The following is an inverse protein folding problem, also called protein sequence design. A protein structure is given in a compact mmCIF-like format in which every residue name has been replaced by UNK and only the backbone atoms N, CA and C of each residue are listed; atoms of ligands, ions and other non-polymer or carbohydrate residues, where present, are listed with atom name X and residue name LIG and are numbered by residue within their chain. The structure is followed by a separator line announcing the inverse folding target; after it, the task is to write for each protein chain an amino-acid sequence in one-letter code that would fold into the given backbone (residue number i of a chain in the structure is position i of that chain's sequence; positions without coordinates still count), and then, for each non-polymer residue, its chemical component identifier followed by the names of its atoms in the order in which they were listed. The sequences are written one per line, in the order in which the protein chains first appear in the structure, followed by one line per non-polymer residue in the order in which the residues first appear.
data_IF_610300975421
#
_entry.id   IF_610300975421
#
_cell.length_a   1.000
_cell.length_b   1.000
_cell.length_c   1.000
_cell.angle_alpha   90.00
_cell.angle_beta   90.00
_cell.angle_gamma   90.00
#
_symmetry.space_group_name_H-M   'P 1'
#
loop_
_entity.id
_entity.type
_entity.pdbx_description
1 polymer ?
#
# COMPACT_ATOMS: atom_id res chain seq x y z
N UNK A 1 54.02 -57.72 25.03
CA UNK A 1 53.47 -57.50 23.74
C UNK A 1 52.22 -57.02 24.19
N UNK A 2 52.09 -55.75 24.24
CA UNK A 2 50.44 -54.90 24.47
C UNK A 2 50.13 -54.48 23.18
N UNK A 3 48.90 -54.72 22.87
CA UNK A 3 48.59 -54.64 21.31
C UNK A 3 48.40 -53.54 21.29
N UNK A 4 49.05 -53.57 19.44
CA UNK A 4 48.16 -52.46 18.34
C UNK A 4 46.78 -52.69 18.35
N UNK A 5 46.06 -52.64 18.68
CA UNK A 5 44.59 -52.86 18.82
C UNK A 5 43.98 -51.97 19.24
N UNK A 6 44.22 -51.45 20.50
CA UNK A 6 44.16 -50.44 21.07
C UNK A 6 44.48 -48.79 20.18
N UNK A 7 45.11 -48.93 19.73
CA UNK A 7 45.28 -47.00 18.78
C UNK A 7 44.41 -46.86 18.06
N UNK A 8 44.28 -48.21 17.38
CA UNK A 8 43.64 -47.68 15.80
C UNK A 8 41.79 -47.64 16.32
N UNK A 9 41.17 -48.17 17.44
CA UNK A 9 39.23 -47.41 17.94
C UNK A 9 39.81 -46.26 18.10
N UNK A 10 41.02 -45.64 18.74
CA UNK A 10 41.39 -44.27 19.15
C UNK A 10 41.29 -43.26 17.72
N UNK A 11 41.83 -43.72 16.90
CA UNK A 11 42.01 -42.70 15.63
C UNK A 11 40.58 -42.54 14.55
N UNK A 12 39.61 -43.60 14.95
CA UNK A 12 38.56 -43.53 14.23
C UNK A 12 37.33 -42.65 15.12
N UNK A 13 37.10 -42.68 16.32
CA UNK A 13 36.51 -42.29 16.76
C UNK A 13 36.56 -40.35 17.07
N UNK A 14 38.19 -39.78 16.21
CA UNK A 14 38.33 -38.57 16.16
C UNK A 14 37.89 -38.40 15.31
N UNK A 15 37.33 -39.00 13.70
CA UNK A 15 37.01 -38.30 12.75
C UNK A 15 35.51 -38.62 12.14
N UNK A 16 34.62 -39.08 13.14
CA UNK A 16 33.58 -39.02 13.47
C UNK A 16 32.48 -37.63 13.86
N UNK A 17 33.31 -36.45 13.98
CA UNK A 17 32.80 -35.58 15.23
C UNK A 17 32.69 -34.33 14.33
N UNK A 18 33.97 -33.69 12.92
CA UNK A 18 33.95 -33.31 11.99
C UNK A 18 32.50 -32.77 10.99
N UNK A 19 31.67 -33.74 10.98
CA UNK A 19 30.49 -33.49 10.25
C UNK A 19 29.38 -32.80 10.59
N UNK A 20 29.39 -32.22 11.72
CA UNK A 20 28.10 -31.10 12.46
C UNK A 20 28.24 -29.87 11.08
N UNK A 21 27.55 -29.74 9.95
CA UNK A 21 28.00 -28.95 9.16
C UNK A 21 27.78 -27.94 10.13
N UNK A 22 28.24 -26.63 9.91
CA UNK A 22 28.37 -25.04 10.27
C UNK A 22 26.74 -24.57 10.01
N UNK A 23 26.35 -24.43 10.96
CA UNK A 23 24.91 -23.51 10.88
C UNK A 23 25.17 -22.39 9.57
N UNK A 24 24.25 -22.90 8.51
CA UNK A 24 24.21 -22.26 7.69
C UNK A 24 23.85 -20.83 7.80
N UNK A 25 24.72 -19.80 7.89
CA UNK A 25 24.49 -18.46 7.95
C UNK A 25 23.13 -18.14 7.15
N UNK A 26 22.02 -17.81 7.64
CA UNK A 26 20.87 -17.47 7.18
C UNK A 26 21.34 -16.56 6.06
N UNK A 27 21.98 -15.42 5.35
CA UNK A 27 21.62 -14.24 4.44
C UNK A 27 20.66 -13.95 4.95
N UNK A 28 20.36 -12.73 6.48
CA UNK A 28 19.76 -11.66 6.52
C UNK A 28 18.74 -11.04 5.02
N UNK A 29 17.76 -11.09 5.03
CA UNK A 29 16.78 -10.84 3.65
C UNK A 29 16.69 -8.78 4.38
N UNK A 30 16.87 -8.89 5.17
CA UNK A 30 17.05 -7.98 5.85
C UNK A 30 18.30 -6.80 5.76
N UNK A 31 17.87 -5.45 4.63
CA UNK A 31 19.36 -5.17 4.16
C UNK A 31 19.92 -4.61 5.75
N UNK A 32 21.16 -4.08 5.91
CA UNK A 32 21.97 -3.85 6.63
C UNK A 32 21.50 -1.91 6.89
N UNK A 33 21.33 -1.50 5.78
CA UNK A 33 20.87 0.30 5.83
C UNK A 33 19.54 0.05 5.90
N UNK A 34 19.43 1.13 6.56
CA UNK A 34 17.97 1.93 6.71
C UNK A 34 17.24 1.97 5.17
N UNK A 35 15.48 1.26 5.65
CA UNK A 35 15.19 1.55 4.29
C UNK A 35 15.02 3.57 4.26
N UNK A 36 15.15 3.78 2.71
CA UNK A 36 14.85 4.92 2.13
C UNK A 36 13.09 5.22 1.73
N UNK A 37 12.38 4.24 1.97
CA UNK A 37 11.09 4.43 1.95
C UNK A 37 10.34 5.04 2.84
N UNK A 38 9.63 6.08 2.64
CA UNK A 38 8.94 6.19 3.84
C UNK A 38 7.82 5.60 4.57
N UNK A 39 7.92 5.94 5.92
CA UNK A 39 7.08 5.35 6.71
C UNK A 39 5.45 5.78 6.62
N UNK A 40 4.60 5.00 6.44
CA UNK A 40 3.04 5.92 6.26
C UNK A 40 2.00 5.01 7.22
N UNK A 41 1.20 5.26 7.67
CA UNK A 41 -0.18 5.08 7.70
C UNK A 41 -0.98 4.35 6.42
N UNK A 42 -2.11 3.67 7.00
CA UNK A 42 -2.57 2.90 5.97
C UNK A 42 -4.12 2.99 6.59
N UNK A 43 -4.86 3.62 6.07
CA UNK A 43 -6.76 3.30 6.64
C UNK A 43 -7.00 1.71 6.70
N UNK A 44 -6.68 0.86 6.06
CA UNK A 44 -7.23 -0.41 5.40
C UNK A 44 -7.94 -1.54 6.53
N UNK A 45 -6.63 -0.93 8.12
CA UNK A 45 -6.67 -1.76 9.07
C UNK A 45 -8.15 -0.82 10.11
N UNK A 46 -8.01 0.36 10.01
CA UNK A 46 -9.18 0.77 10.62
C UNK A 46 -10.32 0.75 9.90
N UNK A 47 -10.51 0.47 8.66
CA UNK A 47 -11.74 0.28 7.63
C UNK A 47 -11.97 -1.46 7.84
N UNK A 48 -11.26 -2.15 8.43
CA UNK A 48 -11.50 -3.69 8.78
C UNK A 48 -11.84 -3.77 10.23
N UNK A 49 -11.38 -3.09 11.08
CA UNK A 49 -11.93 -3.01 12.57
C UNK A 49 -12.88 -2.35 12.82
N UNK A 50 -14.01 -1.50 12.52
CA UNK A 50 -14.91 -1.17 12.26
C UNK A 50 -16.17 -2.16 11.35
N UNK A 51 -15.37 -2.61 10.24
CA UNK A 51 -16.75 -3.17 9.74
C UNK A 51 -16.25 -4.99 10.34
N UNK A 52 -15.51 -4.66 12.04
CA UNK A 52 -15.34 -6.29 12.59
C UNK A 52 -14.68 -7.66 11.59
N UNK A 53 -13.90 -7.17 11.03
CA UNK A 53 -13.51 -7.99 9.44
C UNK A 53 -14.35 -9.15 9.04
N UNK A 54 -15.60 -8.34 8.99
CA UNK A 54 -16.83 -9.53 8.26
C UNK A 54 -16.80 -9.78 6.83
N UNK A 55 -16.31 -8.89 6.12
CA UNK A 55 -16.39 -8.65 4.50
C UNK A 55 -14.85 -7.94 3.88
N UNK A 56 -14.55 -7.90 2.95
CA UNK A 56 -13.77 -7.47 2.65
C UNK A 56 -15.26 -5.77 1.82
N UNK A 57 -16.34 -6.27 1.44
CA UNK A 57 -17.69 -5.00 0.84
C UNK A 57 -17.77 -4.20 2.13
N UNK A 58 -17.57 -4.97 3.12
CA UNK A 58 -18.03 -4.16 4.83
C UNK A 58 -16.79 -2.91 4.61
N UNK A 59 -15.40 -3.87 4.65
CA UNK A 59 -14.61 -3.03 4.68
C UNK A 59 -14.05 -1.81 3.93
N UNK A 60 -14.54 -1.91 2.67
CA UNK A 60 -14.54 -0.96 1.86
C UNK A 60 -15.53 -0.13 2.43
N UNK A 61 -16.72 0.08 2.42
CA UNK A 61 -17.99 0.50 2.80
C UNK A 61 -17.86 1.51 4.45
N UNK A 62 -16.18 0.93 5.06
CA UNK A 62 -15.99 2.19 5.84
C UNK A 62 -15.05 2.97 5.63
N UNK A 63 -14.83 3.16 4.08
CA UNK A 63 -14.16 4.53 3.59
C UNK A 63 -14.74 5.74 3.04
N UNK A 64 -14.97 6.61 4.12
CA UNK A 64 -16.27 7.76 4.33
C UNK A 64 -15.54 8.75 5.09
N UNK A 65 -15.82 10.16 4.65
CA UNK A 65 -15.73 11.41 5.31
C UNK A 65 -16.12 11.35 6.67
N UNK A 66 -17.25 10.56 7.14
CA UNK A 66 -17.24 10.23 8.52
C UNK A 66 -16.40 9.59 9.68
N UNK A 67 -15.52 8.07 8.50
CA UNK A 67 -14.66 7.61 9.28
C UNK A 67 -13.22 8.78 9.56
N UNK A 68 -12.96 9.44 8.59
CA UNK A 68 -12.04 10.14 8.40
C UNK A 68 -11.91 11.22 9.70
N UNK A 69 -13.03 11.91 9.69
CA UNK A 69 -13.25 13.54 9.61
C UNK A 69 -14.44 13.36 10.77
N UNK A 70 -15.84 12.54 11.28
CA UNK A 70 -15.92 12.45 12.16
C UNK A 70 -15.76 12.02 13.60
N UNK A 71 -16.57 12.59 14.52
CA UNK A 71 -16.70 13.49 16.32
C UNK A 71 -17.34 11.97 17.23
N UNK A 72 -17.75 10.60 16.15
CA UNK A 72 -18.44 9.22 16.60
C UNK A 72 -17.04 8.74 17.29
N UNK A 73 -17.65 7.43 17.49
CA UNK A 73 -16.85 6.03 18.16
C UNK A 73 -15.82 5.49 17.17
N UNK A 74 -15.09 5.43 17.36
CA UNK A 74 -14.16 5.08 16.10
C UNK A 74 -13.85 5.75 14.76
N UNK A 75 -14.25 6.78 14.66
CA UNK A 75 -14.46 8.11 13.62
C UNK A 75 -12.78 8.72 13.81
N UNK A 76 -12.62 9.95 13.07
CA UNK A 76 -11.71 10.54 13.27
C UNK A 76 -10.00 9.76 13.46
N UNK A 77 -9.78 9.31 12.00
CA UNK A 77 -8.43 8.53 11.41
C UNK A 77 -8.08 9.57 11.65
N UNK A 78 -8.06 10.77 11.13
CA UNK A 78 -7.00 11.64 10.64
C UNK A 78 -6.36 12.55 11.59
N UNK A 79 -6.70 12.03 13.02
CA UNK A 79 -6.33 12.56 14.68
C UNK A 79 -5.45 11.53 15.14
N UNK A 80 -5.43 10.73 14.09
CA UNK A 80 -4.85 8.84 15.21
C UNK A 80 -2.89 9.41 15.56
N UNK A 81 -2.46 8.86 15.76
CA UNK A 81 -0.75 8.77 16.02
C UNK A 81 -0.71 10.43 16.22
N UNK A 82 -0.39 11.47 17.36
CA UNK A 82 -0.25 12.46 17.02
C UNK A 82 1.18 12.83 17.36
N UNK A 83 2.20 12.17 18.10
CA UNK A 83 3.17 12.23 18.33
C UNK A 83 4.32 11.77 17.54
N UNK A 84 3.67 10.94 16.27
CA UNK A 84 4.84 10.35 14.74
C UNK A 84 3.84 10.74 13.69
N UNK A 85 2.72 11.24 13.71
CA UNK A 85 2.16 11.54 12.34
C UNK A 85 2.82 12.42 11.11
N UNK A 86 3.98 13.83 11.90
CA UNK A 86 4.21 14.61 11.65
C UNK A 86 5.70 13.64 10.20
N UNK A 87 5.88 12.21 10.61
CA UNK A 87 6.99 11.17 9.88
C UNK A 87 5.80 10.21 9.13
N UNK A 88 4.70 10.50 9.17
CA UNK A 88 4.23 9.67 8.31
C UNK A 88 3.47 9.96 7.56
N UNK A 89 3.11 9.31 5.91
CA UNK A 89 2.44 9.81 5.22
C UNK A 89 0.76 8.91 5.49
N UNK A 90 -0.14 9.77 5.64
CA UNK A 90 -1.54 9.55 5.23
C UNK A 90 -1.93 8.72 4.18
N UNK A 91 -2.21 7.31 3.99
CA UNK A 91 -2.59 6.44 2.96
C UNK A 91 -4.26 5.99 2.99
N UNK A 92 -4.79 7.25 2.80
CA UNK A 92 -5.81 6.23 2.05
C UNK A 92 -6.31 5.23 1.53
N UNK A 93 -6.99 3.81 2.06
CA UNK A 93 -6.75 2.46 1.14
C UNK A 93 -7.87 2.68 0.50
N UNK A 94 -8.31 1.43 0.08
CA UNK A 94 -9.16 0.58 -0.84
C UNK A 94 -10.81 1.66 -1.07
N UNK A 95 -11.16 2.10 -1.64
CA UNK A 95 -12.73 2.60 -1.92
C UNK A 95 -12.80 3.95 -1.30
N UNK A 96 -11.76 4.55 -1.61
CA UNK A 96 -11.75 6.51 -1.61
C UNK A 96 -12.29 6.80 -2.83
N UNK A 97 -12.18 6.15 -3.75
CA UNK A 97 -12.27 6.96 -5.24
C UNK A 97 -13.10 6.27 -6.29
N UNK A 98 -14.34 5.40 -5.64
CA UNK A 98 -15.43 4.45 -5.70
C UNK A 98 -16.73 5.27 -5.40
N UNK A 99 -17.64 4.50 -5.70
CA UNK A 99 -18.83 4.89 -5.70
C UNK A 99 -19.40 4.50 -4.56
N UNK A 100 -20.12 5.09 -3.39
CA UNK A 100 -20.50 4.38 -1.93
C UNK A 100 -21.10 2.93 -1.83
N UNK A 101 -22.37 2.80 -2.79
CA UNK A 101 -23.23 2.01 -2.71
C UNK A 101 -22.07 0.64 -3.76
N UNK A 102 -20.68 0.91 -4.07
CA UNK A 102 -20.11 -0.14 -5.21
C UNK A 102 -19.06 -0.30 -4.13
N UNK A 103 -19.44 -1.48 -3.39
CA UNK A 103 -18.43 -1.94 -2.50
C UNK A 103 -17.72 -3.27 -2.94
N UNK A 104 -18.42 -4.40 -3.78
CA UNK A 104 -17.66 -5.88 -4.43
C UNK A 104 -16.72 -4.95 -4.85
N UNK A 105 -15.73 -6.49 -5.41
CA UNK A 105 -14.46 -6.86 -6.06
C UNK A 105 -14.67 -7.46 -7.09
N UNK A 106 -14.40 -6.98 -8.26
CA UNK A 106 -13.91 -6.38 -9.45
C UNK A 106 -15.35 -5.71 -9.25
N UNK A 107 -14.59 -4.30 -9.82
CA UNK A 107 -16.04 -3.25 -10.34
C UNK A 107 -15.80 -2.54 -11.81
N UNK A 108 -16.42 -1.66 -12.10
CA UNK A 108 -15.85 -0.58 -13.08
C UNK A 108 -15.24 0.13 -12.82
N UNK A 109 -15.24 1.14 -11.61
CA UNK A 109 -14.84 1.89 -10.97
C UNK A 109 -13.42 1.71 -10.61
N UNK A 110 -12.72 0.58 -10.20
CA UNK A 110 -11.66 0.23 -9.87
C UNK A 110 -10.49 1.18 -10.61
N UNK A 111 -9.61 1.81 -9.85
CA UNK A 111 -8.20 2.42 -10.23
C UNK A 111 -9.15 3.80 -11.00
N UNK A 112 -10.11 4.20 -10.89
CA UNK A 112 -10.80 5.79 -11.06
C UNK A 112 -9.36 7.21 -10.42
N UNK A 113 -9.66 6.83 -9.48
CA UNK A 113 -8.51 8.10 -9.08
C UNK A 113 -8.74 9.14 -8.91
N UNK A 114 -10.18 9.21 -8.26
CA UNK A 114 -10.98 10.51 -8.21
C UNK A 114 -11.24 10.41 -6.60
N UNK A 115 -11.35 11.66 -6.33
CA UNK A 115 -12.15 11.83 -5.03
C UNK A 115 -13.81 11.43 -4.67
N UNK A 116 -14.46 10.32 -4.39
CA UNK A 116 -16.07 9.53 -4.72
C UNK A 116 -16.62 10.77 -4.04
N UNK A 117 -17.74 12.24 -4.70
CA UNK A 117 -18.07 12.62 -3.74
C UNK A 117 -19.47 12.31 -3.08
N UNK A 118 -19.84 11.15 -3.43
CA UNK A 118 -20.80 10.13 -2.34
C UNK A 118 -20.30 10.35 -0.72
N UNK A 119 -19.09 9.75 -0.80
CA UNK A 119 -18.23 9.52 0.32
C UNK A 119 -17.57 10.39 1.01
N UNK A 120 -17.24 11.19 0.15
CA UNK A 120 -16.63 12.51 0.52
C UNK A 120 -17.73 13.83 0.60
N UNK A 121 -18.95 14.23 0.84
CA UNK A 121 -19.65 15.28 0.31
C UNK A 121 -19.06 16.87 0.77
N UNK A 122 -18.08 16.76 1.90
CA UNK A 122 -18.22 17.86 1.97
C UNK A 122 -17.11 18.79 1.43
N UNK A 123 -16.35 17.86 0.30
CA UNK A 123 -15.46 18.31 -0.74
C UNK A 123 -16.29 18.94 -1.93
N UNK A 124 -15.66 20.12 -2.26
CA UNK A 124 -16.38 20.65 -3.58
C UNK A 124 -16.03 21.23 -5.12
N UNK A 125 -16.31 21.47 -5.91
CA UNK A 125 -15.39 21.64 -6.94
C UNK A 125 -15.51 20.28 -8.35
N UNK A 126 -14.40 20.57 -8.45
CA UNK A 126 -14.04 19.50 -9.79
C UNK A 126 -13.10 18.18 -9.06
N UNK A 127 -12.97 17.27 -9.78
CA UNK A 127 -12.05 16.04 -9.00
C UNK A 127 -10.69 15.99 -8.92
N UNK A 128 -10.02 17.57 -9.17
CA UNK A 128 -9.07 17.97 -8.57
C UNK A 128 -8.75 19.19 -7.21
N UNK A 129 -9.91 19.93 -7.17
CA UNK A 129 -10.37 20.89 -6.09
C UNK A 129 -10.95 19.88 -4.86
N UNK A 130 -11.77 18.81 -5.14
CA UNK A 130 -12.02 18.24 -3.82
C UNK A 130 -10.97 17.04 -3.45
N UNK A 131 -9.80 16.57 -3.93
CA UNK A 131 -9.03 16.33 -3.56
C UNK A 131 -7.72 16.62 -2.77
N UNK A 132 -7.83 17.99 -3.71
CA UNK A 132 -6.84 18.76 -2.69
C UNK A 132 -7.43 19.59 -1.83
N UNK A 133 -8.78 20.18 -1.42
CA UNK A 133 -9.50 20.42 -0.19
C UNK A 133 -9.07 19.04 1.06
N UNK A 134 -9.44 17.83 0.80
CA UNK A 134 -9.16 16.70 1.05
C UNK A 134 -7.95 16.62 1.77
N UNK A 135 -6.88 16.65 0.92
CA UNK A 135 -5.27 16.68 1.01
C UNK A 135 -4.66 17.81 2.36
N UNK A 136 -5.20 19.18 2.00
CA UNK A 136 -5.27 20.23 2.73
C UNK A 136 -5.79 19.75 3.96
N UNK A 137 -6.85 19.22 4.46
CA UNK A 137 -7.35 18.96 5.70
C UNK A 137 -6.49 17.50 6.38
N UNK A 138 -5.82 16.75 6.39
CA UNK A 138 -5.25 15.95 6.30
C UNK A 138 -4.08 16.05 6.89
N UNK A 139 -3.26 17.46 5.97
CA UNK A 139 -2.14 17.88 6.16
C UNK A 139 -1.98 19.12 7.49
N UNK A 140 -3.17 19.48 7.20
CA UNK A 140 -3.52 20.80 8.22
C UNK A 140 -3.37 19.88 10.00
N UNK A 141 -4.09 18.42 9.92
CA UNK A 141 -3.35 17.48 11.31
C UNK A 141 -1.92 17.22 11.55
N UNK A 142 -1.23 17.63 10.65
CA UNK A 142 -0.23 17.80 11.03
C UNK A 142 0.55 16.19 10.43
N UNK A 143 0.24 15.76 9.49
CA UNK A 143 0.88 14.40 8.69
C UNK A 143 1.50 15.00 7.99
N UNK A 144 2.72 14.31 7.55
CA UNK A 144 3.95 14.66 6.97
C UNK A 144 3.74 15.22 5.46
N UNK A 145 2.35 13.93 4.32
CA UNK A 145 1.76 14.22 3.15
C UNK A 145 0.63 12.86 3.24
N UNK A 146 0.27 12.76 2.45
CA UNK A 146 -1.02 12.18 1.90
C UNK A 146 -1.17 11.16 0.82
N UNK A 147 -1.25 10.06 0.75
CA UNK A 147 -1.57 9.22 -0.81
C UNK A 147 -2.73 8.29 -0.40
N UNK A 148 -2.85 7.27 -1.51
CA UNK A 148 -4.11 6.74 -1.90
C UNK A 148 -3.82 5.65 -2.24
N UNK A 149 -4.03 4.62 -1.73
CA UNK A 149 -4.37 3.25 -2.65
C UNK A 149 -5.09 3.24 -3.97
N UNK A 150 -4.44 2.45 -5.14
CA UNK A 150 -4.34 2.58 -6.11
C UNK A 150 -4.04 1.18 -7.21
N UNK A 151 -5.10 0.53 -7.75
CA UNK A 151 -5.02 -1.18 -8.18
C UNK A 151 -4.22 -0.67 -9.74
N UNK A 152 -3.57 -2.03 -9.95
CA UNK A 152 -2.75 -2.08 -11.59
C UNK A 152 -3.78 -2.30 -12.82
N UNK A 153 -5.15 -1.45 -12.82
CA UNK A 153 -6.01 -1.34 -13.64
C UNK A 153 -6.88 0.07 -14.03
N UNK A 154 -6.96 0.64 -15.18
CA UNK A 154 -7.64 1.31 -15.43
C UNK A 154 -9.24 0.87 -15.59
N UNK A 155 -10.04 2.01 -14.61
CA UNK A 155 -11.53 2.08 -14.57
C UNK A 155 -11.91 1.80 -16.00
N UNK A 156 -12.40 0.74 -16.05
CA UNK A 156 -14.18 0.25 -17.02
C UNK A 156 -14.73 1.76 -17.42
N UNK A 157 -15.43 2.75 -16.70
CA UNK A 157 -16.31 3.67 -16.49
C UNK A 157 -15.03 4.58 -17.66
N UNK A 158 -14.01 4.64 -18.10
CA UNK A 158 -13.13 5.44 -18.96
C UNK A 158 -12.45 4.43 -19.85
N UNK A 159 -12.88 3.46 -20.38
CA UNK A 159 -12.75 2.66 -21.12
C UNK A 159 -11.74 3.88 -22.96
N UNK A 160 -12.28 4.24 -23.51
CA UNK A 160 -12.21 4.83 -24.43
C UNK A 160 -11.02 5.90 -24.16
N UNK A 161 -10.69 6.14 -23.08
CA UNK A 161 -9.27 6.70 -22.82
C UNK A 161 -8.30 5.72 -23.24
N UNK A 162 -6.77 6.20 -23.68
CA UNK A 162 -5.73 5.40 -24.06
C UNK A 162 -5.21 4.96 -22.62
N UNK A 163 -4.40 3.81 -22.23
CA UNK A 163 -4.13 3.38 -21.05
C UNK A 163 -3.15 4.28 -20.49
N UNK A 164 -1.51 5.00 -21.36
CA UNK A 164 -0.76 5.57 -21.21
C UNK A 164 -1.56 7.17 -20.66
N UNK A 165 -2.23 7.48 -21.67
CA UNK A 165 -2.66 9.16 -21.47
C UNK A 165 -3.72 8.85 -20.17
N UNK A 166 -4.25 7.97 -19.76
CA UNK A 166 -5.70 8.13 -18.46
C UNK A 166 -4.51 8.06 -17.36
N UNK A 167 -3.07 6.94 -17.60
CA UNK A 167 -2.55 7.18 -16.20
C UNK A 167 -1.83 8.16 -15.79
N UNK A 168 -1.41 9.15 -17.08
CA UNK A 168 -0.49 10.51 -17.06
C UNK A 168 -1.56 11.72 -16.49
N UNK A 169 -3.07 11.87 -16.79
CA UNK A 169 -3.60 12.37 -16.69
C UNK A 169 -4.45 12.21 -15.14
N UNK A 170 -4.27 11.37 -15.01
CA UNK A 170 -4.87 11.07 -13.36
C UNK A 170 -3.74 10.87 -12.03
N UNK A 171 -2.67 10.38 -12.68
CA UNK A 171 -1.49 10.94 -11.69
C UNK A 171 -1.17 12.14 -11.53
N UNK A 172 -1.11 12.73 -12.36
CA UNK A 172 -0.65 14.17 -12.50
C UNK A 172 -1.70 15.28 -12.09
N UNK A 173 -2.87 14.80 -12.22
CA UNK A 173 -4.21 15.55 -11.54
C UNK A 173 -4.00 15.57 -9.71
N UNK A 174 -3.74 14.23 -9.49
CA UNK A 174 -3.66 13.70 -7.87
C UNK A 174 -2.62 14.56 -7.32
N UNK A 175 -1.26 14.57 -7.79
CA UNK A 175 -0.23 15.24 -7.56
C UNK A 175 -0.42 16.47 -7.46
N UNK A 176 -0.85 17.52 -8.19
CA UNK A 176 -1.28 18.66 -8.32
C UNK A 176 -2.49 19.18 -7.05
N UNK A 177 -2.99 18.11 -6.86
CA UNK A 177 -4.01 18.08 -5.63
C UNK A 177 -3.17 17.73 -4.50
N UNK A 178 -1.96 17.50 -4.28
CA UNK A 178 -1.03 17.25 -3.49
C UNK A 178 -0.89 15.99 -2.47
N UNK A 179 -1.46 14.61 -3.17
CA UNK A 179 -1.24 13.30 -3.48
C UNK A 179 0.66 13.60 -3.38
N UNK A 180 1.26 12.44 -2.95
CA UNK A 180 2.54 12.71 -3.01
C UNK A 180 2.62 10.74 -2.46
N UNK A 181 2.22 10.19 -2.52
CA UNK A 181 2.25 8.37 -1.96
C UNK A 181 1.09 7.53 -2.70
N UNK A 182 1.38 6.68 -3.34
CA UNK A 182 0.75 5.84 -3.67
C UNK A 182 1.21 3.96 -3.13
N UNK A 183 -0.01 3.97 -2.62
CA UNK A 183 0.25 2.13 -2.20
C UNK A 183 -0.59 1.67 -3.60
N UNK A 184 0.08 0.73 -4.36
CA UNK A 184 -0.06 0.05 -5.70
C UNK A 184 -0.07 -1.00 -5.10
N UNK A 185 -1.66 -1.63 -5.16
CA UNK A 185 -1.97 -3.20 -4.86
C UNK A 185 -2.85 -3.88 -6.19
N UNK A 186 -3.08 -5.01 -5.38
CA UNK A 186 -3.56 -5.60 -6.88
C UNK A 186 -5.22 -5.09 -7.39
N UNK A 187 -5.17 -6.14 -8.47
CA UNK A 187 -6.05 -5.56 -9.35
C UNK A 187 -6.36 -6.67 -10.65
N UNK A 188 -7.41 -6.60 -11.08
CA UNK A 188 -7.86 -7.70 -12.52
C UNK A 188 -6.88 -7.71 -12.98
N UNK A 189 -5.98 -7.22 -13.31
CA UNK A 189 -4.91 -7.73 -14.10
C UNK A 189 -3.39 -8.02 -13.53
N UNK A 190 -3.74 -8.04 -12.45
CA UNK A 190 -2.12 -8.61 -11.57
C UNK A 190 -2.77 -9.96 -11.34
N UNK A 191 -3.46 -10.48 -11.87
CA UNK A 191 -4.23 -11.99 -11.47
C UNK A 191 -3.40 -12.83 -13.07
N UNK A 192 -3.08 -11.58 -13.73
CA UNK A 192 -2.62 -12.65 -15.16
C UNK A 192 -1.18 -11.81 -15.75
N UNK A 193 -0.20 -11.58 -14.78
CA UNK A 193 1.26 -11.18 -14.89
C UNK A 193 2.01 -10.21 -14.36
N UNK A 194 3.03 -10.64 -13.12
CA UNK A 194 3.64 -9.38 -12.74
C UNK A 194 3.90 -8.39 -13.50
N UNK A 195 4.41 -8.64 -15.18
CA UNK A 195 5.12 -8.19 -15.47
C UNK A 195 4.35 -6.90 -15.78
N UNK A 196 3.28 -6.51 -15.99
CA UNK A 196 2.41 -5.65 -16.01
C UNK A 196 2.35 -4.76 -15.26
N UNK A 197 2.31 -5.12 -14.06
CA UNK A 197 2.67 -4.03 -13.23
C UNK A 197 3.76 -3.09 -12.84
N UNK A 198 4.85 -3.95 -13.00
CA UNK A 198 5.77 -3.12 -13.05
C UNK A 198 5.81 -1.99 -14.50
N UNK A 199 5.17 -2.73 -15.27
CA UNK A 199 5.52 -1.12 -17.03
C UNK A 199 4.57 -0.42 -16.31
N UNK A 200 3.47 -0.97 -15.57
CA UNK A 200 2.76 0.66 -14.95
C UNK A 200 3.30 1.54 -14.09
N UNK A 201 3.80 0.60 -13.16
CA UNK A 201 4.66 1.78 -11.79
C UNK A 201 5.36 2.62 -12.87
N UNK A 202 6.33 1.91 -13.42
CA UNK A 202 7.24 2.94 -14.21
C UNK A 202 6.59 4.07 -15.10
N UNK A 203 5.49 3.81 -15.88
CA UNK A 203 4.79 4.56 -16.88
C UNK A 203 4.42 5.94 -15.37
N UNK A 204 3.69 5.28 -14.45
CA UNK A 204 3.36 6.43 -12.95
C UNK A 204 4.72 6.80 -12.78
N UNK A 205 5.71 6.41 -12.68
CA UNK A 205 7.15 7.37 -12.24
C UNK A 205 7.30 8.24 -13.15
N UNK A 206 7.04 8.12 -14.82
CA UNK A 206 7.41 8.78 -15.53
C UNK A 206 6.49 10.01 -15.48
N UNK A 207 5.28 9.77 -15.59
CA UNK A 207 4.22 11.12 -15.31
C UNK A 207 4.31 11.78 -14.58
N UNK A 208 4.91 11.50 -13.21
CA UNK A 208 4.75 12.23 -12.03
C UNK A 208 6.11 13.36 -11.74
N UNK A 209 6.92 12.55 -12.64
CA UNK A 209 8.29 12.70 -12.07
C UNK A 209 9.10 12.59 -10.68
N UNK A 210 8.26 12.14 -10.01
CA UNK A 210 7.90 11.61 -8.32
C UNK A 210 8.71 10.43 -8.14
N UNK A 211 10.11 10.58 -7.26
CA UNK A 211 10.48 9.42 -6.75
C UNK A 211 9.69 8.62 -5.80
N UNK A 212 8.59 8.82 -5.44
CA UNK A 212 7.92 7.96 -4.33
C UNK A 212 6.64 7.52 -5.20
N UNK A 213 6.65 6.32 -5.97
CA UNK A 213 5.34 5.80 -6.16
C UNK A 213 6.15 4.29 -5.71
N UNK A 214 5.83 3.36 -4.31
CA UNK A 214 6.31 2.36 -3.80
C UNK A 214 5.64 1.18 -4.02
N UNK A 215 5.64 -0.15 -4.43
CA UNK A 215 5.46 -1.04 -4.40
C UNK A 215 4.95 -1.69 -3.20
N UNK A 216 3.75 -2.00 -2.85
CA UNK A 216 3.99 -3.05 -1.73
C UNK A 216 4.22 -4.42 -2.61
N UNK A 217 4.85 -5.05 -1.28
CA UNK A 217 5.54 -6.43 -1.93
C UNK A 217 4.04 -7.31 -1.77
N UNK A 218 3.71 -7.81 -2.32
CA UNK A 218 2.11 -8.85 -2.47
C UNK A 218 2.87 -9.77 -1.78
N UNK A 219 2.00 -9.67 -0.54
CA UNK A 219 1.97 -11.26 0.76
C UNK A 219 1.15 -12.40 -0.39
N UNK A 220 2.15 -13.29 -0.66
CA UNK A 220 1.84 -14.77 -1.04
C UNK A 220 0.58 -14.81 -0.20
#
# INVERSE_FOLDING_TARGET
MIGYRNLLISLFCSMAVSAAGQPRLVKSLVPDMPSQAPDYFCTWNLQGYVASYKSTELTRAAMTEDYLFGDGLYQNWVDCYPAIRKDLYFVMDDSWDIPKDVNDSPNPYLGCVELSSDRFPSFRGDAVERLKQLSEQIKSKGWKGVGGWICAQKAETHAAIPEEEYWKQRIKAANAAGFDYWKVDWGKEDRNGEWRMEKKVDSYRQAICSPFIYRTCFAK
#
